data_IF_032965395865
#
_entry.id   IF_032965395865
#
_cell.length_a   1.000
_cell.length_b   1.000
_cell.length_c   1.000
_cell.angle_alpha   90.00
_cell.angle_beta   90.00
_cell.angle_gamma   90.00
#
_symmetry.space_group_name_H-M   'P 1'
#
loop_
_entity.id
_entity.type
_entity.pdbx_description
1 polymer ?
#
# COMPACT_ATOMS: atom_id res chain seq x y z
N UNK A 1 7.58 43.02 -4.18
CA UNK A 1 7.98 41.63 -4.03
C UNK A 1 8.06 41.01 -3.07
N UNK A 2 7.56 39.65 -3.50
CA UNK A 2 7.18 39.22 -2.25
C UNK A 2 6.38 37.83 -2.54
N UNK A 3 6.46 36.64 -3.13
CA UNK A 3 6.47 35.59 -3.71
C UNK A 3 6.00 35.04 -2.35
N UNK A 4 4.32 34.21 -2.41
CA UNK A 4 4.01 33.67 -1.85
C UNK A 4 4.04 31.66 -2.73
N UNK A 5 5.27 31.57 -1.92
CA UNK A 5 5.90 30.21 -1.69
C UNK A 5 4.66 29.46 -1.90
N UNK A 6 3.52 29.03 -2.37
CA UNK A 6 2.56 27.99 -2.95
C UNK A 6 3.07 26.28 -1.94
N UNK A 7 3.05 26.39 -0.78
CA UNK A 7 3.25 25.28 -0.08
C UNK A 7 3.29 24.05 -0.63
N UNK A 8 4.09 22.88 -1.45
CA UNK A 8 3.34 21.67 -1.99
C UNK A 8 2.68 21.14 -0.97
N UNK A 9 1.14 20.77 -1.43
CA UNK A 9 0.50 20.37 -0.75
C UNK A 9 0.93 19.08 0.11
N UNK A 10 0.95 19.07 1.58
CA UNK A 10 1.37 18.39 2.47
C UNK A 10 0.11 17.23 2.45
N UNK A 11 -0.22 16.51 1.13
CA UNK A 11 -1.05 15.15 0.99
C UNK A 11 -0.94 14.32 2.47
N UNK A 12 -2.61 14.75 3.29
CA UNK A 12 -1.95 14.38 4.52
C UNK A 12 -0.92 12.54 4.33
N UNK A 13 0.01 12.72 4.88
CA UNK A 13 0.78 11.47 4.36
C UNK A 13 0.02 10.69 5.60
N UNK A 14 -0.65 9.02 4.72
CA UNK A 14 -0.96 8.29 4.79
C UNK A 14 -0.42 6.98 6.16
N UNK A 15 -0.94 6.60 6.98
CA UNK A 15 0.37 6.18 8.51
C UNK A 15 0.65 4.96 7.33
N UNK A 16 2.28 4.85 7.83
CA UNK A 16 2.86 3.95 7.34
C UNK A 16 3.59 4.64 5.92
N UNK A 17 3.41 5.78 5.17
CA UNK A 17 3.70 6.24 4.10
C UNK A 17 5.20 6.55 4.03
N UNK A 18 6.10 5.76 3.44
CA UNK A 18 7.37 5.44 3.01
C UNK A 18 7.80 6.45 1.42
N UNK A 19 8.82 7.26 1.59
CA UNK A 19 9.41 8.08 0.47
C UNK A 19 9.83 6.55 -0.76
N UNK A 20 9.24 6.96 -1.88
CA UNK A 20 9.39 6.24 -2.87
C UNK A 20 11.08 5.64 -3.14
N UNK A 21 11.63 6.74 -3.06
CA UNK A 21 12.75 6.80 -3.65
C UNK A 21 14.07 5.91 -2.20
N UNK A 22 13.27 5.84 -1.05
CA UNK A 22 13.95 4.82 -0.27
C UNK A 22 13.37 3.46 -0.78
N UNK A 23 12.51 3.32 -1.25
CA UNK A 23 11.58 1.66 -1.32
C UNK A 23 11.73 1.35 -2.56
N UNK A 24 12.38 2.23 -3.70
CA UNK A 24 13.63 1.81 -4.73
C UNK A 24 14.69 1.23 -4.62
N UNK A 25 15.27 1.79 -3.45
CA UNK A 25 16.69 1.88 -3.40
C UNK A 25 16.52 0.01 -2.68
N UNK A 26 15.58 -0.23 -2.12
CA UNK A 26 15.52 -1.82 -1.18
C UNK A 26 15.00 -2.54 -2.14
N UNK A 27 14.17 -2.18 -3.23
CA UNK A 27 13.35 -3.26 -4.61
C UNK A 27 14.88 -3.09 -5.57
N UNK A 28 13.95 -4.29 -6.00
CA UNK A 28 13.86 -3.77 -7.87
C UNK A 28 13.02 -3.34 -8.98
N UNK A 29 12.78 -2.55 -8.14
CA UNK A 29 11.01 -1.87 -8.39
C UNK A 29 12.27 -0.08 -9.02
N UNK A 30 12.03 0.30 -10.04
CA UNK A 30 12.39 2.06 -10.00
C UNK A 30 11.52 2.86 -9.55
N UNK A 31 11.90 3.72 -8.91
CA UNK A 31 10.50 5.19 -8.26
C UNK A 31 9.66 5.22 -8.83
N UNK A 32 9.11 5.51 -10.54
CA UNK A 32 8.35 5.46 -11.09
C UNK A 32 7.55 4.58 -11.12
N UNK A 33 7.73 3.06 -11.02
CA UNK A 33 6.59 1.99 -10.08
C UNK A 33 6.65 2.02 -9.20
N UNK A 34 8.03 2.42 -8.34
CA UNK A 34 6.98 2.29 -6.46
C UNK A 34 5.95 3.69 -6.64
N UNK A 35 5.88 5.00 -7.24
CA UNK A 35 4.88 5.90 -7.60
C UNK A 35 3.35 5.18 -8.21
N UNK A 36 3.65 4.50 -9.09
CA UNK A 36 2.68 4.10 -9.84
C UNK A 36 1.95 2.59 -8.56
N UNK A 37 2.83 2.14 -7.85
CA UNK A 37 2.31 0.88 -6.82
C UNK A 37 2.04 2.18 -5.82
N UNK A 38 1.90 3.14 -5.20
CA UNK A 38 1.16 4.21 -4.38
C UNK A 38 0.35 4.68 -4.79
N UNK A 39 -0.22 4.57 -6.56
CA UNK A 39 -1.28 4.99 -6.88
C UNK A 39 -2.22 3.98 -6.98
N UNK A 40 -1.77 2.67 -6.86
CA UNK A 40 -2.67 1.25 -6.79
C UNK A 40 -3.28 1.36 -5.07
N UNK A 41 -2.11 1.34 -4.31
CA UNK A 41 -1.97 1.23 -3.00
C UNK A 41 -3.26 2.04 -2.16
N UNK A 42 -3.33 3.44 -2.79
CA UNK A 42 -4.53 4.17 -2.27
C UNK A 42 -5.71 3.73 -2.60
N UNK A 43 -5.80 2.90 -3.97
CA UNK A 43 -7.14 2.64 -3.99
C UNK A 43 -7.46 1.51 -3.72
N UNK A 44 -6.80 0.64 -3.20
CA UNK A 44 -7.36 -1.02 -2.01
C UNK A 44 -7.19 -0.37 -0.80
N UNK A 45 -6.52 0.61 0.02
CA UNK A 45 -6.59 1.49 1.25
C UNK A 45 -7.41 2.07 1.13
N UNK A 46 -8.61 2.60 0.29
CA UNK A 46 -9.66 3.17 0.67
C UNK A 46 -11.27 2.88 0.42
N UNK A 47 -10.91 1.82 -0.31
CA UNK A 47 -11.91 -0.03 -0.97
C UNK A 47 -12.89 0.27 0.19
N UNK A 48 -12.63 -0.45 1.40
CA UNK A 48 -14.06 -0.45 2.35
C UNK A 48 -13.67 0.70 3.64
N UNK A 49 -13.03 0.20 4.08
CA UNK A 49 -12.09 1.14 5.56
C UNK A 49 -10.98 2.60 4.41
N UNK A 50 -11.46 3.85 5.29
CA UNK A 50 -10.79 4.93 4.49
C UNK A 50 -10.04 5.85 5.44
N UNK A 51 -8.90 4.78 5.98
CA UNK A 51 -7.84 4.96 7.04
C UNK A 51 -6.75 4.83 6.20
N UNK A 52 -6.29 4.68 5.09
CA UNK A 52 -4.98 4.22 4.06
C UNK A 52 -4.53 3.24 4.70
N UNK A 53 -5.04 2.31 5.03
CA UNK A 53 -4.52 0.94 5.61
C UNK A 53 -5.60 0.09 4.64
N UNK A 54 -4.42 -1.21 4.15
CA UNK A 54 -5.40 -2.26 3.53
C UNK A 54 -5.77 -3.23 4.79
N UNK A 55 -6.71 -3.63 5.18
CA UNK A 55 -7.34 -4.34 5.63
C UNK A 55 -7.52 -5.79 5.17
N UNK A 56 -7.86 -7.24 5.58
CA UNK A 56 -7.85 -8.18 5.10
C UNK A 56 -9.09 -8.39 4.34
N UNK A 57 -10.26 -7.29 4.44
CA UNK A 57 -11.31 -7.14 4.01
C UNK A 57 -11.17 -6.94 2.45
N UNK A 58 -10.32 -5.59 2.45
CA UNK A 58 -10.12 -4.77 1.05
C UNK A 58 -9.10 -5.48 0.41
N UNK A 59 -7.83 -6.45 0.87
CA UNK A 59 -7.34 -7.48 0.00
C UNK A 59 -8.07 -8.58 -0.90
N UNK A 60 -9.00 -9.40 0.26
CA UNK A 60 -9.72 -10.12 -0.37
C UNK A 60 -10.52 -9.74 -1.71
N UNK A 61 -11.31 -8.45 -1.19
CA UNK A 61 -11.76 -7.85 -2.12
C UNK A 61 -11.10 -7.18 -3.76
N UNK A 62 -10.02 -6.94 -3.59
CA UNK A 62 -8.91 -6.45 -4.73
C UNK A 62 -8.65 -8.10 -5.32
N UNK A 63 -8.34 -9.17 -4.45
CA UNK A 63 -7.96 -10.31 -5.36
C UNK A 63 -9.14 -11.11 -6.19
N UNK A 64 -10.74 -10.97 -5.30
CA UNK A 64 -11.00 -11.72 -5.80
C UNK A 64 -13.05 -10.98 -6.01
N UNK A 65 -12.52 -10.11 -5.89
CA UNK A 65 -13.86 -9.02 -6.20
C UNK A 65 -14.99 -9.48 -5.68
N UNK A 66 -14.99 -10.14 -4.21
CA UNK A 66 -15.70 -10.38 -3.21
C UNK A 66 -14.75 -10.10 -1.86
N UNK A 67 -15.75 -9.83 -0.99
CA UNK A 67 -15.08 -9.72 0.55
C UNK A 67 -15.45 -10.85 1.35
N UNK A 68 -16.68 -11.50 0.58
CA UNK A 68 -16.96 -12.53 2.00
C UNK A 68 -16.76 -13.84 0.96
N UNK A 69 -16.72 -14.84 2.52
CA UNK A 69 -16.31 -16.10 2.41
C UNK A 69 -14.43 -16.54 2.29
N UNK A 70 -14.55 -17.56 3.49
CA UNK A 70 -13.05 -17.43 3.76
C UNK A 70 -11.97 -17.89 2.79
N UNK A 71 -10.93 -17.31 2.39
CA UNK A 71 -9.93 -18.12 1.33
C UNK A 71 -8.87 -18.22 1.85
N UNK A 72 -8.34 -19.43 2.20
CA UNK A 72 -6.85 -20.06 2.98
C UNK A 72 -5.77 -19.40 1.91
N UNK A 73 -5.85 -19.45 0.50
CA UNK A 73 -4.81 -18.43 -0.15
C UNK A 73 -4.97 -17.53 0.14
N UNK A 74 -6.38 -16.37 0.47
CA UNK A 74 -6.17 -15.17 0.30
C UNK A 74 -5.24 -14.48 1.58
N UNK A 75 -5.52 -15.54 2.86
CA UNK A 75 -5.23 -15.39 4.12
C UNK A 75 -4.14 -15.71 4.00
N UNK A 76 -3.09 -16.34 3.48
CA UNK A 76 -1.80 -16.91 3.55
C UNK A 76 -0.61 -15.76 2.89
N UNK A 77 -1.81 -15.63 1.87
CA UNK A 77 -0.87 -14.27 0.97
C UNK A 77 -0.65 -13.19 2.10
N UNK A 78 -2.10 -12.71 2.29
CA UNK A 78 -2.43 -11.30 3.31
C UNK A 78 -1.22 -11.44 4.50
N UNK A 79 -0.73 -12.50 4.87
CA UNK A 79 0.28 -13.43 5.90
C UNK A 79 1.10 -12.66 5.07
N UNK A 80 1.91 -13.17 4.24
CA UNK A 80 2.87 -12.56 3.22
C UNK A 80 3.47 -11.15 3.10
N UNK A 81 2.17 -10.64 3.20
CA UNK A 81 2.27 -8.95 2.94
C UNK A 81 2.44 -8.16 4.26
N UNK A 82 1.60 -8.93 5.23
CA UNK A 82 1.34 -8.33 6.73
C UNK A 82 3.23 -8.57 7.46
N UNK A 83 4.13 -7.83 7.55
CA UNK A 83 5.85 -8.18 7.75
C UNK A 83 5.05 -8.14 9.14
N UNK A 84 4.41 -7.01 9.67
CA UNK A 84 4.62 -6.22 10.97
C UNK A 84 3.61 -7.13 11.71
N UNK A 85 2.47 -8.21 11.46
CA UNK A 85 1.81 -8.88 11.77
C UNK A 85 0.81 -8.19 12.51
N UNK A 86 0.78 -6.93 11.97
CA UNK A 86 0.02 -6.15 13.09
C UNK A 86 -2.52 -5.90 12.24
N UNK A 87 -2.46 -7.15 11.83
CA UNK A 87 -3.19 -7.22 10.68
C UNK A 87 -3.89 -6.00 9.73
N UNK A 88 -2.67 -5.51 9.33
CA UNK A 88 -3.12 -4.62 8.27
C UNK A 88 -1.60 -4.46 7.27
N UNK A 89 -1.77 -4.33 6.75
CA UNK A 89 -0.37 -3.92 5.37
C UNK A 89 -0.58 -2.21 4.97
N UNK A 90 0.59 -2.05 5.80
CA UNK A 90 1.08 -0.60 5.21
C UNK A 90 1.72 -0.49 4.10
N UNK A 91 1.99 0.38 3.23
CA UNK A 91 2.58 0.64 1.80
C UNK A 91 4.05 0.27 1.67
N UNK A 92 4.66 0.56 2.46
CA UNK A 92 5.78 -0.11 2.65
C UNK A 92 5.96 -1.59 2.81
N UNK A 93 5.45 -2.10 3.49
CA UNK A 93 5.15 -3.89 3.48
C UNK A 93 4.51 -4.17 1.94
N UNK A 94 3.61 -3.65 1.83
CA UNK A 94 2.85 -4.08 -0.09
C UNK A 94 3.68 -3.30 -0.75
N UNK A 95 5.01 -2.45 -0.89
CA UNK A 95 5.91 -2.12 -1.94
C UNK A 95 6.86 -3.37 -1.77
N UNK A 96 7.66 -3.89 -0.34
CA UNK A 96 8.25 -4.98 -0.33
C UNK A 96 7.58 -6.26 -0.91
N UNK A 97 6.58 -6.77 -0.36
CA UNK A 97 6.08 -7.62 -0.52
C UNK A 97 5.82 -8.12 -1.93
N UNK A 98 5.15 -7.56 -2.90
CA UNK A 98 5.18 -7.31 -4.16
C UNK A 98 6.13 -8.20 -4.96
N UNK A 99 7.80 -7.67 -4.29
CA UNK A 99 8.32 -8.74 -4.78
C UNK A 99 8.66 -10.10 -4.51
N UNK A 100 7.76 -10.64 -3.35
CA UNK A 100 8.67 -11.68 -3.18
C UNK A 100 7.14 -12.95 -2.83
N UNK A 101 6.45 -12.56 -4.04
CA UNK A 101 5.39 -12.89 -4.59
C UNK A 101 5.49 -12.81 -6.33
N UNK A 102 6.58 -12.44 -7.17
CA UNK A 102 6.77 -12.40 -8.06
C UNK A 102 7.98 -13.31 -9.11
#
# INVERSE_FOLDING_TARGET
MGCVLSSPRRSRRTPGYEEPTVLASQTSFTVNEVEALYELYKKLSYSIFKDGLIHKEEFRLALFRTSKGANLFADRVFDLFDLKRNGVIEFGEFVRSCIQVV
#
